data_IF_950713482426
#
_entry.id   IF_950713482426
#
_cell.length_a   1.000
_cell.length_b   1.000
_cell.length_c   1.000
_cell.angle_alpha   90.00
_cell.angle_beta   90.00
_cell.angle_gamma   90.00
#
_symmetry.space_group_name_H-M   'P 1'
#
loop_
_entity.id
_entity.type
_entity.pdbx_description
1 polymer ?
#
# COMPACT_ATOMS: atom_id res chain seq x y z
N UNK A 1 17.52 -16.51 2.01
CA UNK A 1 17.43 -15.26 2.42
C UNK A 1 19.13 -15.11 2.30
N UNK A 2 19.69 -14.02 2.18
CA UNK A 2 21.06 -13.68 1.71
C UNK A 2 22.00 -13.57 3.01
N UNK A 3 22.34 -14.95 2.99
CA UNK A 3 23.48 -14.37 4.93
C UNK A 3 24.52 -13.99 5.06
N UNK A 4 25.34 -13.69 3.44
CA UNK A 4 26.53 -13.49 3.46
C UNK A 4 26.70 -11.82 2.71
N UNK A 5 27.98 -11.52 2.87
CA UNK A 5 27.91 -10.60 1.91
C UNK A 5 27.94 -10.49 0.44
N UNK A 6 26.78 -10.00 -0.18
CA UNK A 6 26.19 -9.71 -1.70
C UNK A 6 27.15 -8.87 -2.35
N UNK A 7 27.73 -9.39 -3.16
CA UNK A 7 28.26 -8.50 -4.60
C UNK A 7 27.47 -8.75 -5.95
N UNK A 8 28.05 -7.65 -6.78
CA UNK A 8 27.33 -7.54 -7.87
C UNK A 8 27.73 -8.80 -8.48
N UNK A 9 26.76 -8.86 -9.28
CA UNK A 9 26.43 -10.00 -10.12
C UNK A 9 25.73 -11.41 -9.54
N UNK A 10 25.52 -11.76 -8.43
CA UNK A 10 25.01 -12.21 -7.57
C UNK A 10 23.91 -12.53 -8.05
N UNK A 11 22.95 -13.82 -8.09
CA UNK A 11 21.83 -13.89 -8.31
C UNK A 11 21.24 -15.08 -7.84
N UNK A 12 19.69 -14.18 -7.43
CA UNK A 12 18.81 -14.47 -5.56
C UNK A 12 17.23 -14.15 -6.32
N UNK A 13 17.01 -15.76 -6.32
CA UNK A 13 15.52 -16.13 -7.53
C UNK A 13 15.41 -15.49 -8.75
N UNK A 14 14.80 -14.48 -9.09
CA UNK A 14 14.61 -14.01 -10.36
C UNK A 14 15.22 -12.48 -10.35
N UNK A 15 16.50 -12.15 -9.25
CA UNK A 15 16.83 -10.94 -9.25
C UNK A 15 18.17 -11.08 -9.69
N UNK A 16 18.67 -10.50 -10.13
CA UNK A 16 20.54 -9.97 -10.66
C UNK A 16 21.06 -8.85 -9.69
N UNK A 17 22.34 -8.86 -8.83
CA UNK A 17 23.03 -7.62 -8.23
C UNK A 17 23.46 -7.11 -9.04
N UNK A 18 22.84 -5.91 -9.36
CA UNK A 18 23.59 -5.10 -10.36
C UNK A 18 24.94 -4.14 -9.64
N UNK A 19 24.21 -3.37 -8.51
CA UNK A 19 25.55 -2.39 -7.54
C UNK A 19 25.33 -2.65 -6.47
N UNK A 20 25.87 -1.94 -5.64
CA UNK A 20 25.46 -1.69 -4.24
C UNK A 20 24.61 -0.20 -3.76
N UNK A 21 23.94 -0.08 -3.50
CA UNK A 21 23.20 1.00 -3.24
C UNK A 21 23.32 1.90 -1.21
N UNK A 22 22.56 2.90 -1.21
CA UNK A 22 22.69 3.43 -0.33
C UNK A 22 22.44 2.50 0.72
N UNK A 23 23.13 2.80 1.54
CA UNK A 23 22.16 2.25 3.57
C UNK A 23 21.30 3.12 3.86
N UNK A 24 20.36 2.67 4.39
CA UNK A 24 18.99 3.41 4.68
C UNK A 24 19.07 2.83 6.18
N UNK A 25 18.64 3.14 7.44
CA UNK A 25 18.59 3.08 8.34
C UNK A 25 19.41 1.92 8.88
N UNK A 26 20.66 1.73 8.70
CA UNK A 26 21.78 0.67 9.27
C UNK A 26 21.51 -0.35 8.35
N UNK A 27 20.41 -0.79 7.47
CA UNK A 27 20.39 -1.46 6.29
C UNK A 27 21.16 -1.51 4.87
N UNK A 28 21.95 -2.04 4.32
CA UNK A 28 22.38 -2.00 3.08
C UNK A 28 21.20 -2.54 1.97
N UNK A 29 20.97 -1.73 1.03
CA UNK A 29 20.16 -2.03 -0.30
C UNK A 29 21.49 -1.95 -1.59
N UNK A 30 20.37 -2.58 -2.61
CA UNK A 30 21.26 -3.56 -3.88
C UNK A 30 20.39 -2.71 -5.17
N UNK A 31 20.82 -2.49 -6.30
CA UNK A 31 20.25 -2.34 -7.09
C UNK A 31 20.15 -3.31 -7.99
N UNK A 32 18.92 -4.00 -8.29
CA UNK A 32 18.92 -5.29 -8.59
C UNK A 32 18.05 -5.28 -9.83
N UNK A 33 18.22 -6.06 -11.06
CA UNK A 33 17.55 -6.59 -12.66
C UNK A 33 16.81 -7.74 -12.07
N UNK A 34 15.29 -7.74 -12.63
CA UNK A 34 14.54 -8.80 -12.23
C UNK A 34 14.83 -9.69 -14.06
N UNK A 35 14.37 -10.91 -14.58
CA UNK A 35 14.55 -11.14 -15.04
C UNK A 35 13.54 -11.06 -16.40
N UNK A 36 12.71 -9.72 -16.24
CA UNK A 36 11.60 -9.35 -16.55
C UNK A 36 12.26 -8.09 -17.15
N UNK A 37 13.53 -7.58 -17.00
CA UNK A 37 14.04 -6.40 -17.33
C UNK A 37 14.05 -5.43 -16.36
N UNK A 38 13.18 -5.24 -15.16
CA UNK A 38 12.62 -4.32 -14.40
C UNK A 38 13.86 -4.63 -13.38
N UNK A 39 14.06 -3.08 -12.96
CA UNK A 39 15.29 -2.81 -12.37
C UNK A 39 14.72 -2.33 -11.40
N UNK A 40 15.34 -2.37 -9.62
CA UNK A 40 14.80 -2.00 -8.80
C UNK A 40 15.58 -2.34 -7.36
N UNK A 41 14.97 -0.97 -6.06
CA UNK A 41 16.33 -1.31 -4.95
C UNK A 41 15.98 -2.08 -3.75
N UNK A 42 16.10 -2.96 -3.72
CA UNK A 42 16.02 -4.31 -2.96
C UNK A 42 17.00 -4.33 -1.55
N UNK A 43 16.08 -3.96 -0.72
CA UNK A 43 16.90 -4.27 0.91
C UNK A 43 17.97 -6.10 0.89
N UNK A 44 19.01 -6.03 1.26
CA UNK A 44 19.55 -7.05 1.90
C UNK A 44 18.49 -8.43 2.27
N UNK A 45 17.87 -7.89 3.24
CA UNK A 45 17.23 -9.05 3.77
C UNK A 45 16.47 -9.58 2.88
N UNK A 46 15.74 -8.77 1.85
CA UNK A 46 14.47 -9.35 0.78
C UNK A 46 15.13 -10.09 0.03
N UNK A 47 16.59 -10.28 -0.27
CA UNK A 47 17.65 -11.22 -1.51
C UNK A 47 17.19 -12.45 -0.86
N UNK A 48 16.57 -13.20 -2.03
CA UNK A 48 16.38 -14.40 -1.64
C UNK A 48 15.34 -15.23 -0.78
N UNK A 49 14.86 -13.97 -0.50
CA UNK A 49 12.84 -14.07 0.38
C UNK A 49 12.02 -13.91 -0.76
N UNK A 50 12.52 -13.01 -1.53
CA UNK A 50 11.23 -12.31 -2.05
C UNK A 50 11.50 -12.78 -3.82
N UNK A 51 10.79 -13.72 -4.59
CA UNK A 51 10.77 -14.28 -5.57
C UNK A 51 11.65 -13.36 -6.83
N UNK A 52 10.92 -12.71 -7.05
CA UNK A 52 11.25 -11.01 -8.23
C UNK A 52 10.44 -9.78 -7.70
N UNK A 53 10.36 -9.30 -9.00
CA UNK A 53 9.84 -7.77 -9.11
C UNK A 53 8.18 -7.94 -9.34
N UNK A 54 7.59 -9.30 -9.49
CA UNK A 54 5.96 -9.55 -9.15
C UNK A 54 5.34 -9.49 -10.70
N UNK A 55 6.27 -9.78 -11.82
CA UNK A 55 6.25 -10.50 -13.25
C UNK A 55 5.68 -12.00 -13.40
N UNK A 56 5.99 -12.80 -12.52
CA UNK A 56 5.38 -14.28 -12.76
C UNK A 56 4.54 -13.65 -11.37
N UNK A 57 3.32 -13.73 -11.66
CA UNK A 57 1.99 -13.81 -10.46
C UNK A 57 1.61 -15.15 -11.04
N UNK A 58 1.42 -16.31 -10.09
CA UNK A 58 0.54 -17.13 -10.28
C UNK A 58 -0.71 -16.70 -10.82
N UNK A 59 -1.60 -17.28 -11.11
CA UNK A 59 -2.83 -17.00 -11.75
C UNK A 59 -3.56 -17.27 -10.01
N UNK A 60 -4.69 -16.25 -9.42
CA UNK A 60 -4.79 -16.02 -8.57
C UNK A 60 -6.35 -17.47 -8.26
N UNK A 61 -5.77 -18.40 -8.20
CA UNK A 61 -6.92 -19.56 -7.99
C UNK A 61 -7.34 -19.19 -6.44
N UNK A 62 -8.58 -18.57 -6.19
CA UNK A 62 -9.44 -19.05 -5.50
C UNK A 62 -9.74 -19.77 -4.48
N UNK A 63 -10.03 -19.86 -3.59
CA UNK A 63 -9.94 -21.39 -2.58
C UNK A 63 -11.24 -21.43 -3.16
N UNK A 64 -11.33 -22.02 -3.27
CA UNK A 64 -12.60 -23.20 -3.32
C UNK A 64 -13.45 -23.78 -1.92
N UNK A 65 -12.57 -24.08 -0.88
CA UNK A 65 -12.23 -24.71 0.34
C UNK A 65 -13.23 -23.58 1.18
N UNK A 66 -14.14 -24.38 2.03
CA UNK A 66 -14.71 -23.16 2.60
C UNK A 66 -13.96 -22.71 4.15
N UNK A 67 -14.27 -21.62 4.09
CA UNK A 67 -13.48 -21.23 5.28
C UNK A 67 -13.55 -22.00 6.35
N UNK A 68 -12.39 -22.52 6.90
CA UNK A 68 -12.54 -23.23 8.41
C UNK A 68 -13.15 -22.05 9.21
N UNK A 69 -14.38 -22.60 10.37
CA UNK A 69 -14.33 -21.79 11.35
C UNK A 69 -12.97 -21.57 12.21
N UNK A 70 -12.78 -20.41 12.20
CA UNK A 70 -11.55 -19.75 13.09
C UNK A 70 -11.98 -20.26 14.73
N UNK A 71 -11.57 -21.62 15.00
CA UNK A 71 -11.70 -22.19 16.03
C UNK A 71 -10.74 -21.20 17.52
N UNK A 72 -11.21 -20.38 17.83
CA UNK A 72 -10.17 -19.02 18.91
C UNK A 72 -9.68 -20.67 19.84
N UNK A 73 -8.57 -21.00 19.73
CA UNK A 73 -8.35 -22.40 20.57
C UNK A 73 -8.37 -21.20 22.30
N UNK A 74 -9.48 -21.30 23.55
CA UNK A 74 -9.83 -20.93 24.36
C UNK A 74 -7.71 -20.73 24.92
N UNK A 75 -7.32 -19.61 25.05
CA UNK A 75 -6.14 -19.45 25.87
C UNK A 75 -7.09 -19.31 27.34
N UNK A 76 -5.71 -21.26 28.15
CA UNK A 76 -5.95 -21.14 29.29
C UNK A 76 -5.57 -19.61 29.98
N UNK A 77 -6.35 -18.82 30.29
CA UNK A 77 -5.97 -17.48 30.71
C UNK A 77 -5.86 -17.44 32.55
N UNK A 78 -4.60 -17.90 32.73
CA UNK A 78 -4.12 -17.84 34.75
C UNK A 78 -4.24 -16.87 34.70
N UNK A 79 -5.35 -16.33 35.74
CA UNK A 79 -5.12 -15.28 36.43
C UNK A 79 -4.64 -14.59 37.00
N UNK A 80 -3.91 -13.56 36.36
CA UNK A 80 -2.71 -12.46 36.99
C UNK A 80 -3.54 -11.62 37.58
N UNK A 81 -3.14 -11.03 39.36
CA UNK A 81 -4.21 -9.77 39.76
C UNK A 81 -3.71 -8.78 38.75
N UNK A 82 -4.72 -8.10 37.77
CA UNK A 82 -4.59 -6.97 37.11
C UNK A 82 -5.48 -5.57 38.21
N UNK A 83 -4.70 -4.82 38.19
CA UNK A 83 -5.28 -3.84 39.08
C UNK A 83 -5.68 -3.05 38.44
N UNK A 84 -7.47 -3.06 38.47
CA UNK A 84 -8.13 -2.39 37.19
C UNK A 84 -7.95 -0.91 37.80
N UNK A 85 -7.32 -0.20 36.35
CA UNK A 85 -7.59 1.28 36.36
C UNK A 85 -8.35 1.79 36.28
N UNK A 86 -9.19 3.08 37.02
CA UNK A 86 -10.03 3.34 37.40
C UNK A 86 -11.14 4.09 36.08
N UNK A 87 -12.33 3.83 36.12
CA UNK A 87 -12.98 3.96 35.36
C UNK A 87 -13.21 4.89 34.80
N UNK A 88 -12.38 5.14 33.57
CA UNK A 88 -12.62 6.98 32.58
C UNK A 88 -13.94 6.80 32.51
N UNK A 89 -14.74 7.80 32.89
CA UNK A 89 -16.07 8.12 32.74
C UNK A 89 -16.09 8.45 31.49
N UNK A 90 -16.88 7.93 30.32
CA UNK A 90 -17.03 8.16 29.12
C UNK A 90 -18.23 9.42 28.79
N UNK A 91 -17.47 10.65 28.54
CA UNK A 91 -18.43 11.64 28.40
C UNK A 91 -18.69 11.60 26.52
N UNK A 92 -20.33 11.43 26.56
CA UNK A 92 -21.22 11.30 25.43
C UNK A 92 -20.82 12.61 24.60
N UNK A 93 -20.15 12.73 23.44
CA UNK A 93 -20.37 13.60 22.72
C UNK A 93 -21.83 13.95 22.33
N UNK A 94 -22.28 15.20 22.56
CA UNK A 94 -23.78 14.81 22.10
C UNK A 94 -23.91 16.34 21.09
N UNK A 95 -22.33 16.74 20.41
CA UNK A 95 -22.61 17.36 19.27
C UNK A 95 -23.32 17.29 17.74
N UNK A 96 -24.20 17.49 17.23
CA UNK A 96 -24.80 17.31 15.93
C UNK A 96 -23.17 17.04 15.23
N UNK A 97 -23.89 16.19 14.30
CA UNK A 97 -22.81 15.83 12.71
C UNK A 97 -22.93 17.11 12.59
N UNK A 98 -21.37 17.68 11.86
CA UNK A 98 -21.70 18.62 10.99
C UNK A 98 -22.08 18.80 9.87
N UNK A 99 -22.38 19.66 9.18
CA UNK A 99 -23.27 19.48 7.61
C UNK A 99 -22.11 19.17 6.82
N UNK A 100 -22.51 18.49 5.79
CA UNK A 100 -21.25 18.21 4.83
C UNK A 100 -21.54 19.51 3.92
N UNK A 101 -20.80 20.27 3.77
CA UNK A 101 -20.64 20.89 2.53
C UNK A 101 -20.32 20.30 1.30
N UNK A 102 -20.39 20.87 0.36
CA UNK A 102 -20.49 20.20 -1.03
C UNK A 102 -18.73 20.28 -1.17
N UNK A 103 -18.30 19.10 -2.10
CA UNK A 103 -17.19 18.86 -2.19
C UNK A 103 -16.63 20.01 -3.09
N UNK A 104 -15.53 20.49 -2.72
CA UNK A 104 -14.62 21.60 -4.30
C UNK A 104 -14.45 20.90 -5.28
N UNK A 105 -14.77 21.52 -6.25
CA UNK A 105 -14.60 20.82 -7.89
C UNK A 105 -12.93 20.84 -7.73
N UNK A 106 -12.81 19.58 -8.67
CA UNK A 106 -11.28 19.35 -8.95
C UNK A 106 -11.00 20.26 -10.12
N UNK A 107 -9.83 20.48 -10.92
CA UNK A 107 -9.19 21.56 -11.26
C UNK A 107 -9.70 20.78 -13.00
N UNK A 108 -10.16 19.56 -13.09
CA UNK A 108 -10.80 19.03 -14.42
C UNK A 108 -12.49 19.51 -14.45
N UNK A 109 -12.63 19.23 -14.05
CA UNK A 109 -14.07 19.37 -13.46
C UNK A 109 -14.22 20.97 -13.63
N UNK A 110 -13.55 21.73 -13.33
CA UNK A 110 -13.46 23.28 -13.32
C UNK A 110 -13.37 23.86 -15.05
N UNK A 111 -12.28 23.01 -15.84
CA UNK A 111 -12.25 22.94 -16.92
C UNK A 111 -13.24 22.79 -18.03
N UNK A 112 -14.16 21.82 -17.64
CA UNK A 112 -15.06 21.20 -18.23
C UNK A 112 -16.34 22.04 -18.66
N UNK A 113 -16.60 22.72 -16.65
CA UNK A 113 -17.65 23.75 -17.14
C UNK A 113 -17.55 24.94 -17.87
N UNK A 114 -15.70 25.34 -17.64
CA UNK A 114 -15.25 26.69 -18.64
C UNK A 114 -15.94 26.84 -19.82
N UNK A 115 -15.40 25.55 -20.53
CA UNK A 115 -15.36 25.27 -21.69
C UNK A 115 -16.88 24.95 -22.29
N UNK A 116 -18.02 24.48 -21.60
CA UNK A 116 -19.38 24.47 -21.65
C UNK A 116 -19.83 25.84 -21.69
N UNK A 117 -19.63 26.88 -20.57
CA UNK A 117 -20.12 28.16 -21.12
C UNK A 117 -19.82 28.92 -21.83
N UNK A 118 -18.27 28.46 -22.59
CA UNK A 118 -17.69 29.09 -23.69
C UNK A 118 -18.50 28.75 -25.18
N UNK A 119 -18.95 27.30 -24.91
CA UNK A 119 -19.52 26.36 -26.20
C UNK A 119 -21.11 27.18 -26.17
N UNK A 120 -22.03 27.58 -24.57
CA UNK A 120 -23.30 28.55 -24.92
C UNK A 120 -22.79 29.54 -25.46
N UNK A 121 -22.02 30.61 -25.09
CA UNK A 121 -22.01 31.91 -25.24
C UNK A 121 -21.68 31.66 -26.70
N UNK A 122 -21.15 30.97 -27.52
CA UNK A 122 -20.61 30.96 -28.53
C UNK A 122 -21.72 30.52 -29.67
N UNK A 123 -22.83 29.42 -29.57
CA UNK A 123 -24.20 29.22 -29.70
C UNK A 123 -25.49 30.45 -29.55
N UNK A 124 -25.51 30.78 -28.15
CA UNK A 124 -25.76 32.18 -28.29
C UNK A 124 -25.63 33.45 -29.05
N UNK A 125 -24.20 33.62 -29.18
CA UNK A 125 -24.00 34.10 -30.77
C UNK A 125 -24.05 33.57 -32.03
N UNK A 126 -24.46 32.48 -31.94
CA UNK A 126 -24.88 32.01 -33.35
C UNK A 126 -25.93 32.29 -33.92
N UNK A 127 -26.87 32.58 -32.59
CA UNK A 127 -28.61 32.48 -33.17
C UNK A 127 -29.39 34.06 -32.59
N UNK A 128 -28.64 35.12 -32.70
CA UNK A 128 -28.74 36.30 -32.45
C UNK A 128 -27.69 37.16 -33.49
#
# INVERSE_FOLDING_TARGET
MATGKVKAGDVFNNWTVLNEDRRNRGVQHFMCKCVCGTTRVVRKDNLGHVQGCGCERKEYKARTSPAKPRTKKARIAQAKPVSTPAKITHRENKEPRPHYQQRSKSTREQLEELLAQKQLEKELSELW
#
